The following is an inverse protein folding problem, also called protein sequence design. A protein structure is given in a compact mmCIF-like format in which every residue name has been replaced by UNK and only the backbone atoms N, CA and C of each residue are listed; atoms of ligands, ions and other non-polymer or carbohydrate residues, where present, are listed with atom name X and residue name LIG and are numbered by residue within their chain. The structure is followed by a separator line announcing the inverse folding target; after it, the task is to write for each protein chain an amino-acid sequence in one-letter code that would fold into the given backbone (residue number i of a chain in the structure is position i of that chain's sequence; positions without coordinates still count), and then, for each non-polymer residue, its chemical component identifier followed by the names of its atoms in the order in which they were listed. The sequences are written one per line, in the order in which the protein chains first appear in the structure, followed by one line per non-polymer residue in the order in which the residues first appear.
data_IF_541141377771
#
_entry.id   IF_541141377771
#
_cell.length_a   1.000
_cell.length_b   1.000
_cell.length_c   1.000
_cell.angle_alpha   90.00
_cell.angle_beta   90.00
_cell.angle_gamma   90.00
#
_symmetry.space_group_name_H-M   'P 1'
#
loop_
_entity.id
_entity.type
_entity.pdbx_description
1 polymer ?
#
# COMPACT_ATOMS: atom_id res chain seq x y z
N UNK A 1 -0.11 21.46 10.62
CA UNK A 1 -1.45 21.12 9.73
C UNK A 1 -2.38 21.18 10.63
N UNK A 2 -3.45 21.81 9.71
CA UNK A 2 -4.94 21.41 10.18
C UNK A 2 -5.69 20.47 9.66
N UNK A 3 -6.39 19.86 10.63
CA UNK A 3 -7.50 18.78 10.13
C UNK A 3 -7.95 19.29 8.56
N UNK A 4 -8.03 20.48 8.66
CA UNK A 4 -8.64 21.08 7.25
C UNK A 4 -7.91 21.13 5.91
N UNK A 5 -6.53 21.15 6.35
CA UNK A 5 -5.50 20.87 5.07
C UNK A 5 -5.28 19.12 5.01
N UNK A 6 -5.47 18.18 5.74
CA UNK A 6 -5.87 17.52 5.66
C UNK A 6 -6.98 16.76 4.97
N UNK A 7 -8.31 17.46 5.33
CA UNK A 7 -9.32 16.74 4.23
C UNK A 7 -8.98 17.29 2.85
N UNK A 8 -8.42 18.50 2.83
CA UNK A 8 -8.11 19.06 1.17
C UNK A 8 -7.09 17.74 0.26
N UNK A 9 -6.17 17.59 1.06
CA UNK A 9 -5.31 16.82 0.46
C UNK A 9 -6.05 15.34 0.12
N UNK A 10 -6.86 14.79 0.63
CA UNK A 10 -7.63 13.60 0.94
C UNK A 10 -8.14 13.76 -0.33
N UNK A 11 -8.92 15.14 -0.88
CA UNK A 11 -9.75 15.05 -1.72
C UNK A 11 -9.31 15.10 -2.83
N UNK A 12 -7.89 15.84 -2.97
CA UNK A 12 -7.12 16.10 -4.24
C UNK A 12 -6.64 14.69 -4.52
N UNK A 13 -6.31 13.79 -3.78
CA UNK A 13 -5.93 12.34 -3.89
C UNK A 13 -7.25 11.36 -4.32
N UNK A 14 -7.97 11.82 -4.08
CA UNK A 14 -9.51 11.44 -4.75
C UNK A 14 -9.63 11.21 -6.13
N UNK A 15 -9.80 12.26 -6.34
CA UNK A 15 -9.91 12.73 -7.86
C UNK A 15 -8.57 12.91 -8.69
N UNK A 16 -7.59 12.13 -8.25
CA UNK A 16 -6.82 11.79 -8.69
C UNK A 16 -5.96 13.30 -9.76
N UNK A 17 -5.99 14.61 -8.92
CA UNK A 17 -5.58 15.42 -9.76
C UNK A 17 -3.96 15.38 -9.57
N UNK A 18 -3.70 15.87 -8.25
CA UNK A 18 -1.73 15.96 -8.00
C UNK A 18 -1.46 14.18 -8.58
N UNK A 19 -1.91 13.49 -9.13
CA UNK A 19 -1.14 12.31 -9.37
C UNK A 19 -0.76 12.31 -10.91
N UNK A 20 0.27 12.05 -11.28
CA UNK A 20 0.75 12.51 -12.67
C UNK A 20 0.26 11.23 -13.78
N UNK A 21 -0.22 12.15 -14.63
CA UNK A 21 -1.00 10.64 -15.47
C UNK A 21 -0.07 8.84 -15.43
N UNK A 22 1.10 9.09 -15.95
CA UNK A 22 1.69 8.11 -16.32
C UNK A 22 1.77 7.41 -14.68
N UNK A 23 1.78 7.75 -13.57
CA UNK A 23 1.55 7.10 -11.94
C UNK A 23 0.27 6.84 -12.20
N UNK A 24 -0.84 7.20 -12.47
CA UNK A 24 -1.96 6.53 -13.16
C UNK A 24 -2.12 5.65 -13.61
N UNK A 25 -1.73 5.48 -14.52
CA UNK A 25 -1.63 4.32 -15.58
C UNK A 25 -0.77 2.99 -14.88
N UNK A 26 0.00 3.34 -14.38
CA UNK A 26 0.90 2.20 -13.54
C UNK A 26 0.27 1.92 -12.42
N UNK A 27 -0.16 2.53 -11.94
CA UNK A 27 -1.14 2.03 -10.70
C UNK A 27 -2.61 1.12 -10.83
N UNK A 28 -2.70 1.39 -12.08
CA UNK A 28 -4.11 0.58 -12.17
C UNK A 28 -4.19 -1.03 -12.28
N UNK A 29 -5.03 -1.52 -12.28
CA UNK A 29 -5.02 -2.91 -11.76
C UNK A 29 -3.45 -3.78 -10.66
N UNK A 30 -2.66 -2.32 -10.21
CA UNK A 30 -1.68 -3.25 -9.38
C UNK A 30 -1.81 -3.06 -8.22
N UNK A 31 -1.35 -3.98 -7.46
CA UNK A 31 -1.64 -3.89 -5.90
C UNK A 31 -0.47 -2.56 -5.19
N UNK A 32 -0.65 -2.38 -3.95
CA UNK A 32 -0.13 -1.48 -3.09
C UNK A 32 0.52 -2.46 -2.15
N UNK A 33 1.62 -2.47 -1.63
CA UNK A 33 2.57 -2.60 -0.68
C UNK A 33 2.80 -1.79 0.63
N UNK A 34 2.01 -1.63 1.98
CA UNK A 34 2.46 -0.35 2.72
C UNK A 34 3.90 -1.24 4.03
N UNK A 35 4.75 -0.45 4.17
CA UNK A 35 5.88 -0.82 4.83
C UNK A 35 5.99 0.51 5.61
N UNK A 36 6.32 0.25 6.67
CA UNK A 36 6.77 1.49 8.00
C UNK A 36 5.71 2.10 8.71
N UNK A 37 4.21 1.82 8.27
CA UNK A 37 3.12 2.23 8.58
C UNK A 37 2.10 1.32 9.18
N UNK A 38 1.15 2.38 10.22
CA UNK A 38 0.47 1.55 10.90
C UNK A 38 -0.86 1.77 10.82
N UNK A 39 -1.56 1.16 10.96
CA UNK A 39 -3.41 1.89 10.59
C UNK A 39 -4.33 1.70 11.90
N UNK A 40 -3.72 2.79 12.62
CA UNK A 40 -4.19 3.11 13.93
C UNK A 40 -5.00 4.05 14.45
N UNK A 41 -4.72 5.02 13.42
CA UNK A 41 -5.44 6.09 13.36
C UNK A 41 -5.95 6.34 12.25
N UNK A 42 -7.30 7.26 12.40
CA UNK A 42 -7.89 7.42 11.26
C UNK A 42 -7.51 7.84 10.01
N UNK A 43 -6.55 8.98 9.86
CA UNK A 43 -5.95 9.59 8.87
C UNK A 43 -5.60 8.49 8.29
N UNK A 44 -4.45 7.96 8.75
CA UNK A 44 -3.60 6.65 7.73
C UNK A 44 -4.65 5.35 7.44
N UNK A 45 -5.80 5.24 7.63
CA UNK A 45 -6.81 4.52 7.07
C UNK A 45 -7.41 5.08 5.95
N UNK A 46 -7.85 6.34 6.24
CA UNK A 46 -8.18 7.50 5.56
C UNK A 46 -7.17 6.98 4.00
N UNK A 47 -5.96 7.66 4.41
CA UNK A 47 -5.11 7.87 3.23
C UNK A 47 -4.91 6.60 2.35
N UNK A 48 -4.85 5.38 2.96
CA UNK A 48 -4.89 4.37 2.26
C UNK A 48 -5.93 3.83 1.72
N UNK A 49 -7.34 4.08 1.96
CA UNK A 49 -8.22 4.22 1.41
C UNK A 49 -8.20 5.04 -0.62
N UNK A 50 -8.03 6.01 0.06
CA UNK A 50 -7.95 7.26 -1.39
C UNK A 50 -6.62 6.51 -2.46
N UNK A 51 -5.22 5.91 -1.69
CA UNK A 51 -4.61 5.85 -2.81
C UNK A 51 -4.64 4.43 -3.55
N UNK A 52 -5.73 3.26 -2.49
CA UNK A 52 -6.19 2.42 -3.23
C UNK A 52 -6.86 2.35 -4.10
N UNK A 53 -7.89 3.59 -4.34
CA UNK A 53 -8.92 3.35 -5.49
C UNK A 53 -8.39 3.20 -6.33
N UNK A 54 -9.00 2.74 -7.01
CA UNK A 54 -8.91 2.88 -8.87
C UNK A 54 -7.46 1.43 -8.82
N UNK A 55 -7.21 0.87 -8.43
CA UNK A 55 -6.05 -0.03 -8.15
C UNK A 55 -6.53 -1.38 -8.17
N UNK A 56 -5.62 -2.59 -7.70
CA UNK A 56 -5.82 -3.65 -7.54
C UNK A 56 -6.79 -4.20 -6.79
N UNK A 57 -7.96 -4.82 -6.57
CA UNK A 57 -8.08 -5.59 -5.07
C UNK A 57 -7.82 -5.61 -4.18
N UNK A 58 -6.46 -6.50 -4.20
CA UNK A 58 -5.94 -7.03 -3.02
C UNK A 58 -4.51 -6.59 -2.95
N UNK A 59 -3.83 -6.47 -1.13
CA UNK A 59 -2.90 -5.25 -1.26
C UNK A 59 -2.05 -6.02 -0.17
N UNK A 60 -1.62 -5.45 -0.10
CA UNK A 60 0.03 -5.76 1.60
C UNK A 60 0.39 -5.27 2.57
N UNK A 61 0.60 -5.42 3.68
CA UNK A 61 0.94 -4.62 4.43
C UNK A 61 2.45 -5.59 5.49
N UNK A 62 3.31 -5.08 6.08
CA UNK A 62 4.32 -5.42 6.46
C UNK A 62 4.04 -4.59 7.58
N UNK A 63 3.93 -5.26 8.81
CA UNK A 63 3.49 -5.06 10.08
C UNK A 63 3.80 -6.01 11.05
N UNK A 64 4.71 -5.74 11.73
CA UNK A 64 5.60 -6.75 12.64
C UNK A 64 5.17 -7.23 14.24
N UNK A 65 4.24 -5.80 15.01
CA UNK A 65 3.88 -5.56 15.77
C UNK A 65 2.21 -6.16 15.92
N UNK A 66 1.99 -7.13 17.01
CA UNK A 66 0.37 -7.57 17.13
C UNK A 66 -0.79 -6.28 16.58
N UNK A 67 -1.32 -6.60 15.74
CA UNK A 67 -2.63 -5.55 15.59
C UNK A 67 -3.78 -5.72 16.46
N UNK A 68 -4.48 -4.31 16.41
CA UNK A 68 -5.27 -4.05 17.16
C UNK A 68 -6.79 -4.89 16.54
N UNK A 69 -7.60 -5.11 17.20
CA UNK A 69 -8.85 -5.29 16.79
C UNK A 69 -9.61 -4.52 15.39
N UNK A 70 -8.90 -2.83 15.81
CA UNK A 70 -9.61 -2.19 14.84
C UNK A 70 -8.83 -2.44 13.10
N UNK A 71 -7.41 -2.72 13.85
CA UNK A 71 -6.57 -2.58 12.23
C UNK A 71 -6.96 -4.16 12.02
N UNK A 72 -6.93 -5.07 12.47
CA UNK A 72 -7.73 -6.47 11.91
C UNK A 72 -8.62 -6.74 10.98
N UNK A 73 -9.76 -5.53 11.66
CA UNK A 73 -10.84 -4.98 10.76
C UNK A 73 -10.67 -4.32 9.50
N UNK A 74 -9.67 -3.41 9.68
CA UNK A 74 -9.80 -2.50 8.41
C UNK A 74 -8.50 -3.58 7.57
N UNK A 75 -7.64 -4.47 7.68
CA UNK A 75 -6.81 -5.27 6.87
C UNK A 75 -7.94 -6.16 6.24
N UNK A 76 -8.88 -6.00 7.05
CA UNK A 76 -10.03 -7.84 6.50
C UNK A 76 -11.02 -6.83 5.61
N UNK A 77 -11.72 -5.63 5.74
CA UNK A 77 -12.18 -4.75 4.84
C UNK A 77 -11.65 -4.37 3.68
N UNK A 78 -10.58 -4.20 4.01
CA UNK A 78 -9.10 -3.28 2.38
C UNK A 78 -9.18 -4.54 1.97
N UNK A 79 -8.86 -6.01 1.89
CA UNK A 79 -8.15 -7.15 1.17
C UNK A 79 -6.60 -6.62 1.35
N UNK A 80 -6.43 -6.35 2.74
CA UNK A 80 -4.66 -6.29 2.61
C UNK A 80 -4.24 -7.73 3.70
N UNK A 81 -3.75 -8.26 2.87
CA UNK A 81 -2.34 -9.26 3.60
C UNK A 81 -1.60 -8.90 4.78
N UNK A 82 -1.86 -9.02 5.98
CA UNK A 82 -0.51 -8.85 6.89
C UNK A 82 0.89 -10.06 5.85
N UNK A 83 1.47 -9.43 6.23
CA UNK A 83 3.33 -9.87 6.65
C UNK A 83 3.78 -9.39 7.57
N UNK A 84 4.08 -10.83 8.50
CA UNK A 84 4.14 -10.40 10.09
C UNK A 84 5.51 -10.94 10.24
N UNK A 85 6.46 -9.66 9.87
CA UNK A 85 7.82 -9.73 10.28
C UNK A 85 8.16 -8.28 10.58
N UNK A 86 9.60 -8.30 10.73
CA UNK A 86 9.92 -7.26 10.77
C UNK A 86 10.71 -6.81 9.34
N UNK A 87 10.27 -5.44 9.46
CA UNK A 87 10.69 -4.49 7.76
C UNK A 87 12.07 -4.68 7.56
N UNK A 88 13.25 -4.91 8.37
CA UNK A 88 14.42 -5.23 8.17
C UNK A 88 14.61 -7.21 7.29
N UNK A 89 14.09 -7.47 7.97
CA UNK A 89 14.19 -9.25 7.82
C UNK A 89 13.09 -9.16 6.17
N UNK A 90 12.15 -8.40 6.17
CA UNK A 90 11.10 -8.14 4.65
C UNK A 90 12.17 -7.75 3.36
N UNK A 91 12.95 -6.54 4.19
CA UNK A 91 13.68 -6.17 3.18
C UNK A 91 14.93 -6.71 2.54
N UNK A 92 15.78 -7.69 3.41
CA UNK A 92 16.82 -8.59 3.03
C UNK A 92 16.11 -9.83 2.29
N UNK A 93 14.76 -10.27 2.33
CA UNK A 93 14.35 -11.29 1.49
C UNK A 93 13.94 -10.66 0.51
N UNK A 94 13.43 -9.45 0.43
CA UNK A 94 13.20 -9.04 -0.98
C UNK A 94 13.91 -9.04 -2.00
N UNK A 95 14.94 -8.20 -1.10
CA UNK A 95 16.17 -8.14 -2.30
C UNK A 95 17.19 -9.40 -2.69
N UNK A 96 17.13 -10.43 -2.37
CA UNK A 96 17.20 -11.75 -2.32
C UNK A 96 16.80 -12.56 -3.40
N UNK A 97 15.81 -12.28 -2.50
CA UNK A 97 14.22 -12.58 -4.25
C UNK A 97 14.54 -11.70 -5.49
N UNK A 98 14.58 -10.74 -5.28
CA UNK A 98 15.41 -9.55 -5.97
C UNK A 98 15.78 -9.98 -7.03
N UNK A 99 17.25 -10.56 -6.69
CA UNK A 99 18.85 -10.47 -7.31
C UNK A 99 18.67 -12.04 -7.78
N UNK A 100 17.66 -12.85 -7.39
CA UNK A 100 17.56 -14.43 -8.32
C UNK A 100 16.85 -13.99 -9.58
N UNK A 101 17.20 -14.86 -10.64
CA UNK A 101 16.90 -14.45 -11.96
C UNK A 101 15.36 -14.91 -11.64
N UNK A 102 14.41 -14.36 -11.84
CA UNK A 102 13.05 -14.89 -11.81
C UNK A 102 12.52 -15.09 -13.05
N UNK A 103 11.91 -16.60 -13.80
CA UNK A 103 11.64 -16.42 -15.52
C UNK A 103 10.58 -16.21 -15.54
N UNK A 104 9.56 -15.86 -14.35
CA UNK A 104 8.84 -14.34 -14.71
C UNK A 104 8.96 -13.00 -15.18
N UNK A 105 10.47 -12.53 -14.95
CA UNK A 105 10.85 -11.23 -15.85
C UNK A 105 10.93 -11.23 -16.98
N UNK A 106 11.40 -12.46 -17.87
CA UNK A 106 11.22 -12.49 -18.90
C UNK A 106 10.02 -12.18 -19.61
N UNK A 107 9.14 -12.40 -19.47
CA UNK A 107 7.46 -12.55 -19.89
C UNK A 107 7.08 -10.95 -20.16
N UNK A 108 7.29 -9.69 -18.99
CA UNK A 108 6.86 -8.52 -19.12
C UNK A 108 8.45 -7.61 -19.53
N UNK A 109 9.14 -7.92 -20.26
CA UNK A 109 9.75 -7.13 -21.29
C UNK A 109 10.11 -7.44 -22.64
N UNK A 110 8.79 -8.38 -23.24
CA UNK A 110 8.15 -8.69 -24.42
C UNK A 110 6.85 -8.33 -24.81
#
# INVERSE_FOLDING_TARGET
MSDTDFVEVLTEIDIQTPIPQPVQALRSGRSFLFVGCRFNDQLARNFARQIMKRSSSKHWAVLPDALTRMEERFLAEQNISRIDMPLADFAEQLIGTLAEPSPDRQALAA
#
